data_IF_288422806183
#
_entry.id   IF_288422806183
#
_cell.length_a   1.000
_cell.length_b   1.000
_cell.length_c   1.000
_cell.angle_alpha   90.00
_cell.angle_beta   90.00
_cell.angle_gamma   90.00
#
_symmetry.space_group_name_H-M   'P 1'
#
loop_
_entity.id
_entity.type
_entity.pdbx_description
1 polymer ?
#
# COMPACT_ATOMS: atom_id res chain seq x y z
N UNK A 1 9.25 -8.88 -3.16
CA UNK A 1 10.89 -9.13 -2.92
C UNK A 1 10.61 -9.65 -1.59
N UNK A 2 11.69 -10.69 -0.87
CA UNK A 2 11.39 -10.88 0.41
C UNK A 2 12.54 -10.15 1.09
N UNK A 3 11.90 -9.12 2.02
CA UNK A 3 12.82 -8.31 2.96
C UNK A 3 14.00 -8.81 3.75
N UNK A 4 13.60 -10.18 4.35
CA UNK A 4 14.87 -10.55 4.97
C UNK A 4 15.82 -11.23 3.93
N UNK A 5 15.69 -11.87 3.46
CA UNK A 5 16.51 -12.90 2.04
C UNK A 5 17.58 -11.53 1.02
N UNK A 6 16.58 -10.65 1.15
CA UNK A 6 16.83 -9.85 0.13
C UNK A 6 16.78 -10.26 -1.43
N UNK A 7 15.90 -11.28 -1.79
CA UNK A 7 15.87 -12.06 -3.20
C UNK A 7 14.71 -11.70 -3.46
N UNK A 8 14.16 -11.92 -4.83
CA UNK A 8 12.95 -11.97 -5.70
C UNK A 8 12.38 -13.13 -5.29
N UNK A 9 10.77 -12.56 -5.07
CA UNK A 9 9.82 -13.65 -4.97
C UNK A 9 9.22 -13.76 -6.38
N UNK A 10 8.86 -15.52 -6.73
CA UNK A 10 8.14 -15.79 -8.00
C UNK A 10 6.50 -15.32 -7.64
N UNK A 11 6.23 -14.82 -8.52
CA UNK A 11 4.92 -14.25 -8.53
C UNK A 11 4.20 -14.83 -10.02
N UNK A 12 2.65 -14.37 -9.94
CA UNK A 12 1.58 -15.04 -10.85
C UNK A 12 0.45 -13.92 -10.88
N UNK A 13 0.61 -13.31 -12.12
CA UNK A 13 -1.24 -12.54 -12.46
C UNK A 13 -2.08 -12.98 -12.71
N UNK A 14 -3.07 -13.33 -11.73
CA UNK A 14 -4.02 -13.97 -11.81
C UNK A 14 -5.53 -13.29 -12.30
N UNK A 15 -5.25 -11.81 -11.93
CA UNK A 15 -6.30 -11.16 -12.67
C UNK A 15 -5.59 -9.54 -13.33
N UNK A 16 -6.01 -9.35 -14.55
CA UNK A 16 -5.25 -7.94 -14.85
C UNK A 16 -6.05 -7.32 -15.78
N UNK A 17 -6.98 -6.54 -14.84
CA UNK A 17 -7.58 -5.22 -15.64
C UNK A 17 -7.62 -3.50 -15.10
N UNK A 18 -7.83 -2.65 -15.64
CA UNK A 18 -7.51 -1.46 -15.78
C UNK A 18 -7.36 -0.93 -13.97
N UNK A 19 -8.43 -1.54 -13.42
CA UNK A 19 -8.59 -1.05 -12.21
C UNK A 19 -8.64 -1.45 -10.54
N UNK A 20 -7.95 -3.05 -11.35
CA UNK A 20 -7.77 -4.83 -10.61
C UNK A 20 -6.58 -5.16 -10.85
N UNK A 21 -5.65 -5.08 -9.84
CA UNK A 21 -4.51 -6.40 -10.22
C UNK A 21 -5.15 -7.42 -8.95
N UNK A 22 -4.52 -8.74 -9.48
CA UNK A 22 -4.15 -9.82 -8.35
C UNK A 22 -3.65 -10.49 -8.86
N UNK A 23 -2.43 -10.59 -7.83
CA UNK A 23 -1.09 -11.32 -7.68
C UNK A 23 -1.12 -12.45 -6.61
N UNK A 24 -0.27 -13.53 -7.17
CA UNK A 24 -0.56 -14.17 -6.18
C UNK A 24 1.36 -14.66 -5.97
N UNK A 25 1.57 -14.72 -5.04
CA UNK A 25 3.16 -14.51 -4.63
C UNK A 25 3.06 -15.87 -3.80
N UNK A 26 4.78 -16.31 -4.32
CA UNK A 26 5.40 -17.86 -3.93
C UNK A 26 6.17 -17.54 -2.59
N UNK A 27 6.14 -17.95 -1.69
CA UNK A 27 7.22 -17.75 -0.93
C UNK A 27 8.79 -18.84 -1.13
N UNK A 28 9.46 -18.34 -1.20
CA UNK A 28 11.03 -19.26 -1.49
C UNK A 28 10.61 -20.65 -0.44
N UNK A 29 10.14 -20.97 0.63
CA UNK A 29 9.73 -22.18 1.11
C UNK A 29 8.47 -21.99 1.83
N UNK A 30 7.70 -22.94 1.85
CA UNK A 30 6.36 -23.04 3.31
C UNK A 30 6.50 -22.18 4.53
N UNK A 31 5.69 -21.71 4.63
CA UNK A 31 5.73 -21.17 5.81
C UNK A 31 4.72 -22.11 6.90
N UNK A 32 5.53 -22.13 8.32
CA UNK A 32 5.01 -22.85 9.01
C UNK A 32 4.13 -22.05 10.12
N UNK A 33 3.38 -22.69 10.92
CA UNK A 33 2.72 -21.87 11.90
C UNK A 33 3.42 -20.90 12.68
N UNK A 34 3.29 -19.90 12.99
CA UNK A 34 4.38 -18.86 14.02
C UNK A 34 5.65 -18.39 12.94
N UNK A 35 5.88 -18.63 11.59
CA UNK A 35 6.40 -18.10 10.74
C UNK A 35 6.00 -17.06 10.88
N UNK A 36 7.30 -15.72 10.49
CA UNK A 36 7.18 -14.36 9.89
C UNK A 36 8.16 -14.07 8.76
N UNK A 37 7.30 -13.08 8.13
CA UNK A 37 8.00 -12.81 6.89
C UNK A 37 7.82 -11.54 6.52
N UNK A 38 8.60 -10.80 6.00
CA UNK A 38 9.19 -9.37 5.26
C UNK A 38 8.81 -9.43 4.04
N UNK A 39 7.73 -9.07 2.98
CA UNK A 39 7.99 -8.61 1.89
C UNK A 39 7.39 -7.30 1.29
N UNK A 40 8.11 -6.76 0.45
CA UNK A 40 7.61 -6.29 0.04
C UNK A 40 6.86 -5.67 -1.98
N UNK A 41 5.96 -5.49 -2.00
CA UNK A 41 5.58 -5.07 -3.47
C UNK A 41 5.51 -3.77 -4.02
N UNK A 42 5.94 -4.45 -4.85
CA UNK A 42 6.04 -2.83 -5.98
C UNK A 42 5.82 -2.56 -7.37
N UNK A 43 5.08 -1.32 -7.23
CA UNK A 43 3.65 -1.71 -8.78
C UNK A 43 4.20 -0.18 -9.29
N UNK A 44 4.12 -0.49 -10.63
CA UNK A 44 3.72 1.34 -11.31
C UNK A 44 2.96 1.12 -12.73
N UNK A 45 2.03 2.27 -12.09
CA UNK A 45 0.89 2.30 -12.45
C UNK A 45 0.85 3.66 -13.77
N UNK A 46 1.31 3.45 -14.45
CA UNK A 46 1.43 4.65 -15.42
C UNK A 46 -0.06 4.92 -16.10
N UNK A 47 -0.37 6.48 -16.05
CA UNK A 47 -1.78 6.80 -16.63
C UNK A 47 -2.83 6.19 -15.76
N UNK A 48 -3.02 5.04 -14.94
CA UNK A 48 -4.04 4.54 -13.96
C UNK A 48 -5.04 5.65 -13.30
N UNK A 49 -3.77 6.89 -12.65
CA UNK A 49 -4.72 8.05 -11.79
C UNK A 49 -4.88 9.02 -12.38
N UNK A 50 -6.11 8.85 -13.03
CA UNK A 50 -6.50 10.07 -13.65
C UNK A 50 -7.34 11.49 -13.36
N UNK A 51 -7.59 10.87 -12.17
CA UNK A 51 -8.49 11.82 -11.15
C UNK A 51 -8.11 13.06 -10.34
N UNK A 52 -8.71 14.22 -10.15
CA UNK A 52 -8.31 15.46 -9.32
C UNK A 52 -7.94 14.46 -8.19
N UNK A 53 -9.16 13.12 -7.44
CA UNK A 53 -8.42 13.07 -6.41
C UNK A 53 -8.68 11.49 -6.26
N UNK A 54 -8.27 10.57 -5.80
CA UNK A 54 -7.74 9.41 -5.75
C UNK A 54 -7.28 8.89 -4.53
N UNK A 55 -7.25 7.36 -4.37
CA UNK A 55 -7.01 6.37 -3.03
C UNK A 55 -6.15 5.28 -3.69
N UNK A 56 -5.24 4.92 -2.62
CA UNK A 56 -5.04 3.85 -2.14
C UNK A 56 -5.49 2.43 -1.29
N UNK A 57 -5.77 2.01 -1.56
CA UNK A 57 -6.69 0.74 -0.60
C UNK A 57 -5.61 -0.84 -0.21
N UNK A 58 -5.83 -0.58 1.37
CA UNK A 58 -5.09 -1.54 2.26
C UNK A 58 -6.05 -2.03 2.74
N UNK A 59 -6.62 -3.55 2.07
CA UNK A 59 -7.18 -4.40 2.74
C UNK A 59 -6.37 -5.52 3.82
N UNK A 60 -6.20 -4.75 5.07
CA UNK A 60 -5.41 -5.59 5.97
C UNK A 60 -6.26 -6.57 6.30
N UNK A 61 -7.76 -6.44 6.88
CA UNK A 61 -8.01 -7.60 7.68
C UNK A 61 -8.59 -9.06 7.08
N UNK A 62 -8.41 -8.93 5.72
CA UNK A 62 -8.43 -9.89 4.96
C UNK A 62 -7.33 -10.77 5.37
N UNK A 63 -6.23 -10.57 6.29
CA UNK A 63 -5.43 -11.16 6.50
C UNK A 63 -5.16 -11.89 7.64
N UNK A 64 -5.72 -12.92 7.83
CA UNK A 64 -6.09 -13.91 8.94
C UNK A 64 -4.87 -14.28 10.08
N UNK A 65 -4.02 -14.21 9.66
CA UNK A 65 -2.42 -14.26 10.62
C UNK A 65 -2.04 -13.01 11.22
N UNK A 66 -2.71 -11.92 10.95
CA UNK A 66 -2.43 -10.40 11.25
C UNK A 66 -1.20 -10.06 10.91
N UNK A 67 -1.15 -8.72 10.67
CA UNK A 67 0.12 -7.81 10.02
C UNK A 67 0.61 -7.21 11.02
N UNK A 68 2.13 -7.76 10.99
CA UNK A 68 2.97 -6.78 12.65
C UNK A 68 2.95 -4.88 11.95
N UNK A 69 3.23 -4.67 10.67
CA UNK A 69 3.78 -3.95 10.26
C UNK A 69 3.25 -3.02 8.78
N UNK A 70 2.61 -2.31 8.57
CA UNK A 70 2.04 -2.01 7.27
C UNK A 70 3.06 -0.71 6.64
N UNK A 71 3.81 -0.98 5.34
CA UNK A 71 4.54 0.79 5.45
C UNK A 71 3.94 0.78 3.87
N UNK A 72 3.14 1.71 3.64
CA UNK A 72 2.59 2.42 2.24
C UNK A 72 3.75 3.58 1.95
N UNK A 73 4.29 3.27 0.44
CA UNK A 73 4.72 4.59 -0.33
C UNK A 73 4.13 4.38 -1.44
N UNK A 74 3.77 6.24 -1.73
CA UNK A 74 3.37 6.30 -2.77
C UNK A 74 4.36 7.20 -3.73
N UNK A 75 4.70 7.13 -4.72
CA UNK A 75 5.72 7.97 -5.17
C UNK A 75 4.95 9.11 -6.37
N UNK A 76 5.09 10.04 -6.46
CA UNK A 76 4.06 11.24 -7.36
C UNK A 76 5.27 11.98 -8.38
N UNK A 77 4.78 12.06 -9.14
CA UNK A 77 5.92 13.34 -9.97
C UNK A 77 5.53 14.37 -9.76
N UNK A 78 4.31 14.77 -8.97
CA UNK A 78 3.77 16.42 -8.29
C UNK A 78 3.41 16.34 -6.67
N UNK A 79 3.22 17.45 -6.50
CA UNK A 79 2.79 17.91 -5.53
C UNK A 79 1.54 17.39 -4.83
N UNK A 80 0.97 16.75 -3.83
CA UNK A 80 -0.39 16.55 -3.68
C UNK A 80 -0.88 18.01 -3.29
N UNK A 81 -2.09 18.14 -3.49
CA UNK A 81 -2.74 19.20 -2.79
C UNK A 81 -3.28 18.93 -1.15
N UNK A 82 -3.20 17.64 -1.15
CA UNK A 82 -3.77 17.10 0.48
C UNK A 82 -2.90 15.29 0.74
N UNK A 83 -3.07 15.35 1.96
CA UNK A 83 -3.05 13.34 1.82
C UNK A 83 -3.54 13.02 3.03
N UNK A 84 -4.57 12.04 3.33
CA UNK A 84 -5.25 11.82 4.11
C UNK A 84 -5.52 10.15 4.45
N UNK A 85 -4.80 9.65 5.73
CA UNK A 85 -5.20 8.92 5.83
C UNK A 85 -6.32 8.07 6.33
N UNK A 86 -7.49 6.90 6.52
CA UNK A 86 -8.50 6.83 6.46
C UNK A 86 -8.95 5.69 7.17
N UNK A 87 -9.15 5.17 8.14
CA UNK A 87 -9.71 3.86 8.25
C UNK A 87 -11.37 3.41 8.30
N UNK A 88 -11.43 2.18 8.12
CA UNK A 88 -12.58 1.66 7.98
C UNK A 88 -12.74 0.42 8.94
N UNK A 89 -13.85 0.77 10.04
CA UNK A 89 -14.14 0.25 10.92
C UNK A 89 -15.35 0.13 11.31
N UNK A 90 -15.89 -1.40 10.82
CA UNK A 90 -17.32 -1.77 11.27
C UNK A 90 -18.19 -0.72 9.90
N UNK A 91 -18.23 -0.53 9.35
CA UNK A 91 -18.84 0.03 8.09
C UNK A 91 -18.52 1.64 8.23
N UNK A 92 -17.72 2.27 8.76
CA UNK A 92 -17.33 3.90 9.63
C UNK A 92 -16.42 3.94 8.83
N UNK A 93 -16.11 5.75 8.08
CA UNK A 93 -14.63 6.10 7.94
C UNK A 93 -14.17 7.42 8.60
N UNK A 94 -13.58 6.73 9.10
CA UNK A 94 -12.60 7.59 10.34
C UNK A 94 -11.12 7.85 10.09
N UNK A 95 -10.92 9.68 10.06
CA UNK A 95 -9.22 9.72 10.16
C UNK A 95 -8.21 8.60 11.19
N UNK A 96 -7.86 8.14 9.72
CA UNK A 96 -6.44 7.36 11.06
C UNK A 96 -5.43 8.51 12.35
N UNK A 97 -5.09 8.13 12.90
CA UNK A 97 -4.61 9.05 14.22
C UNK A 97 -3.09 9.01 13.49
N UNK A 98 -2.34 8.03 13.17
CA UNK A 98 -0.66 8.18 12.51
C UNK A 98 -1.57 8.50 11.16
N UNK A 99 -1.29 10.02 10.38
CA UNK A 99 -1.34 10.36 8.92
C UNK A 99 -0.41 10.00 8.09
N UNK A 100 -0.29 9.94 7.18
CA UNK A 100 0.85 10.02 6.23
C UNK A 100 1.24 10.79 6.06
N UNK A 101 2.70 10.81 6.20
CA UNK A 101 3.76 12.02 5.44
C UNK A 101 4.32 12.22 4.53
N UNK A 102 4.49 13.32 3.87
CA UNK A 102 4.97 13.98 2.38
C UNK A 102 6.89 14.36 2.50
N UNK A 103 7.32 13.64 1.63
CA UNK A 103 8.90 14.12 1.35
C UNK A 103 8.94 14.28 0.38
N UNK A 104 9.64 15.32 0.07
CA UNK A 104 10.26 15.87 -1.43
C UNK A 104 11.50 15.05 -1.67
N UNK A 105 11.86 14.35 -2.88
CA UNK A 105 13.14 13.54 -3.19
C UNK A 105 13.00 14.06 -4.23
N UNK A 106 14.59 14.55 -4.80
CA UNK A 106 14.88 15.53 -6.16
C UNK A 106 13.41 15.82 -6.62
N UNK A 107 13.21 15.65 -7.97
CA UNK A 107 12.05 16.03 -8.61
C UNK A 107 10.59 15.02 -8.15
N UNK A 108 10.69 14.42 -7.07
CA UNK A 108 9.29 13.05 -6.80
C UNK A 108 8.96 13.90 -5.31
N UNK A 109 7.21 13.13 -5.40
CA UNK A 109 7.25 13.63 -4.02
C UNK A 109 6.94 12.11 -3.25
N UNK A 110 7.55 11.54 -2.50
CA UNK A 110 7.17 10.58 -2.04
C UNK A 110 5.74 10.59 -0.56
N UNK A 111 4.86 9.62 -0.53
CA UNK A 111 4.03 9.70 0.65
C UNK A 111 4.32 8.37 1.43
N UNK A 112 4.60 8.36 2.62
CA UNK A 112 4.82 7.89 3.38
C UNK A 112 4.01 7.18 4.49
N UNK A 113 3.29 6.02 4.84
CA UNK A 113 2.22 5.95 5.35
C UNK A 113 2.74 4.83 6.20
N UNK A 114 2.76 4.40 7.39
CA UNK A 114 3.51 3.64 8.35
C UNK A 114 2.61 3.31 9.64
N UNK A 115 2.20 1.79 9.84
CA UNK A 115 0.88 1.58 10.49
C UNK A 115 1.59 0.44 11.24
N UNK A 116 1.83 0.86 12.64
CA UNK A 116 2.01 -0.64 13.44
C UNK A 116 0.40 -1.03 14.17
N UNK A 117 0.79 -2.41 14.08
CA UNK A 117 -0.45 -3.65 14.20
C UNK A 117 -1.70 -3.41 13.47
N UNK A 118 -1.60 -2.76 12.29
CA UNK A 118 -3.15 -2.55 11.56
C UNK A 118 -3.98 -4.11 11.95
N UNK A 119 -5.03 -3.41 11.32
CA UNK A 119 -6.63 -4.22 12.26
C UNK A 119 -7.73 -3.91 11.32
N UNK A 120 -7.75 -3.00 10.36
CA UNK A 120 -8.69 -2.39 9.59
C UNK A 120 -8.46 -2.31 8.17
N UNK A 121 -9.52 -1.62 7.86
CA UNK A 121 -9.19 -1.38 6.24
C UNK A 121 -8.60 -0.01 6.20
N UNK A 122 -7.03 0.34 5.65
CA UNK A 122 -6.44 1.48 4.56
C UNK A 122 -6.58 2.27 4.13
N UNK A 123 -7.11 3.13 3.96
CA UNK A 123 -7.21 4.10 2.52
C UNK A 123 -5.98 5.35 3.05
N UNK A 124 -5.65 5.39 1.80
CA UNK A 124 -4.23 6.50 1.16
C UNK A 124 -5.25 7.67 0.45
N UNK A 125 -5.75 8.68 0.56
CA UNK A 125 -6.65 9.13 0.02
C UNK A 125 -5.73 10.77 -0.27
N UNK A 126 -5.39 11.16 -1.25
CA UNK A 126 -5.21 12.00 -2.11
C UNK A 126 -5.35 12.96 -3.36
N UNK A 127 -4.80 14.23 -3.02
CA UNK A 127 -5.33 14.95 -4.23
C UNK A 127 -4.36 15.74 -4.92
N UNK A 128 -4.82 16.08 -6.21
CA UNK A 128 -3.42 16.49 -7.44
C UNK A 128 -3.80 17.58 -7.84
N UNK A 129 -2.78 18.39 -7.99
CA UNK A 129 -2.56 19.87 -8.73
C UNK A 129 -2.49 19.72 -10.51
N UNK A 130 -2.49 18.53 -10.80
CA UNK A 130 -1.43 18.12 -12.12
C UNK A 130 -2.53 17.90 -12.65
N UNK A 131 -3.75 17.78 -12.40
CA UNK A 131 -5.22 17.33 -13.14
C UNK A 131 -6.12 18.20 -13.40
#
# INVERSE_FOLDING_TARGET
MDKEKNVPLTWKLLKDEPYEKLIEIYFLQPLNFGDEFDIEISCRWPGTFTRREDYVFYPIHYYKHGVKKLIGELILNAAPNYVEGIRFDGGKAMLETVQPQIQRRKNKFVVTWEIENPKYIYILQYGRQDI
#
